data_IF_923978346340
#
_entry.id   IF_923978346340
#
_cell.length_a   1.000
_cell.length_b   1.000
_cell.length_c   1.000
_cell.angle_alpha   90.00
_cell.angle_beta   90.00
_cell.angle_gamma   90.00
#
_symmetry.space_group_name_H-M   'P 1'
#
loop_
_entity.id
_entity.type
_entity.pdbx_description
1 polymer ?
#
# COMPACT_ATOMS: atom_id res chain seq x y z
N UNK A 1 -14.32 4.87 28.00
CA UNK A 1 -14.10 5.51 27.03
C UNK A 1 -12.28 5.44 27.09
N UNK A 2 -11.52 4.20 26.41
CA UNK A 2 -10.01 4.79 26.78
C UNK A 2 -9.68 5.25 25.60
N UNK A 3 -9.16 6.65 25.78
CA UNK A 3 -8.02 7.28 24.74
C UNK A 3 -7.06 6.66 24.24
N UNK A 4 -6.74 6.14 23.40
CA UNK A 4 -6.16 5.54 23.04
C UNK A 4 -4.36 5.40 22.62
N UNK A 5 -4.52 7.24 23.36
CA UNK A 5 -3.09 8.02 22.94
C UNK A 5 -2.55 8.47 24.39
N UNK A 6 -3.34 8.12 25.69
CA UNK A 6 -3.00 8.74 26.72
C UNK A 6 -2.25 8.01 27.71
N UNK A 7 -0.73 7.83 27.78
CA UNK A 7 -0.30 7.04 28.67
C UNK A 7 0.02 7.95 29.71
N UNK A 8 -0.62 7.66 30.82
CA UNK A 8 0.06 7.88 31.93
C UNK A 8 1.00 7.73 32.61
N UNK A 9 2.19 8.34 33.06
CA UNK A 9 3.48 8.52 33.57
C UNK A 9 3.94 7.80 32.24
N UNK A 10 4.26 8.53 31.40
CA UNK A 10 4.61 8.24 29.69
C UNK A 10 6.69 8.47 30.31
N UNK A 11 6.81 10.02 31.01
CA UNK A 11 8.19 10.01 31.08
C UNK A 11 9.00 9.24 32.13
N UNK A 12 8.29 8.90 33.49
CA UNK A 12 8.94 7.71 34.05
C UNK A 12 8.97 6.39 33.37
N UNK A 13 8.30 5.58 32.50
CA UNK A 13 8.33 4.31 31.62
C UNK A 13 9.44 4.77 30.93
N UNK A 14 9.64 6.11 30.29
CA UNK A 14 10.63 6.19 29.61
C UNK A 14 12.32 6.46 29.92
N UNK A 15 12.03 6.23 31.42
CA UNK A 15 13.28 6.61 32.56
C UNK A 15 13.89 5.57 33.12
N UNK A 16 12.77 4.22 32.97
CA UNK A 16 13.10 3.25 33.40
C UNK A 16 13.51 2.34 31.77
N UNK A 17 13.03 2.65 30.96
CA UNK A 17 13.70 1.53 29.86
C UNK A 17 14.93 2.13 28.93
N UNK A 18 15.10 3.31 29.71
CA UNK A 18 16.36 4.16 29.09
C UNK A 18 16.32 4.42 27.57
N UNK A 19 14.48 4.58 27.41
CA UNK A 19 14.51 5.78 25.94
C UNK A 19 13.99 7.02 26.06
N UNK A 20 13.70 7.35 24.54
CA UNK A 20 13.23 9.34 24.79
C UNK A 20 11.51 9.14 24.38
N UNK A 21 11.04 10.18 25.23
CA UNK A 21 9.58 9.91 24.78
C UNK A 21 9.68 10.84 23.24
N UNK A 22 8.71 9.73 22.29
CA UNK A 22 8.69 10.33 20.76
C UNK A 22 7.47 10.96 20.34
N UNK A 23 7.30 11.89 19.76
CA UNK A 23 5.97 13.03 19.54
C UNK A 23 5.65 12.13 18.35
N UNK A 24 4.15 11.79 17.95
CA UNK A 24 3.47 11.52 16.59
C UNK A 24 2.91 12.21 15.93
N UNK A 25 3.32 13.14 15.04
CA UNK A 25 3.39 11.67 13.59
C UNK A 25 4.60 11.37 13.44
N UNK A 26 5.16 10.34 13.69
CA UNK A 26 7.16 10.30 13.32
C UNK A 26 6.92 9.11 12.23
N UNK A 27 7.61 9.21 11.43
CA UNK A 27 8.04 8.17 10.19
C UNK A 27 8.61 6.76 10.84
N UNK A 28 8.14 5.77 10.71
CA UNK A 28 8.94 4.46 11.32
C UNK A 28 8.87 3.43 9.90
N UNK A 29 9.94 2.35 9.47
CA UNK A 29 10.27 1.70 8.21
C UNK A 29 9.46 2.35 7.11
N UNK A 30 9.51 3.68 6.87
CA UNK A 30 9.05 4.66 5.56
C UNK A 30 7.61 4.96 5.32
N UNK A 31 6.65 4.54 6.73
CA UNK A 31 5.66 5.06 6.72
C UNK A 31 5.47 5.67 8.15
N UNK A 32 4.61 6.72 7.70
CA UNK A 32 4.04 8.08 8.49
C UNK A 32 3.05 7.45 9.59
N UNK A 33 3.53 7.24 10.67
CA UNK A 33 2.69 6.41 12.14
C UNK A 33 2.11 7.78 12.52
N UNK A 34 0.93 7.33 13.27
CA UNK A 34 -0.19 8.27 13.99
C UNK A 34 -0.78 9.26 12.70
N UNK A 35 -1.01 9.12 11.06
CA UNK A 35 -1.23 9.51 10.08
C UNK A 35 -3.14 8.82 10.34
N UNK A 36 -3.73 9.49 9.89
CA UNK A 36 -5.05 9.53 9.85
C UNK A 36 -5.56 8.08 9.38
N UNK A 37 -6.08 7.34 9.41
CA UNK A 37 -6.22 5.88 8.25
C UNK A 37 -7.25 6.49 6.83
N UNK A 38 -6.46 6.03 6.05
CA UNK A 38 -6.52 6.48 4.23
C UNK A 38 -6.48 7.59 4.07
N UNK A 39 -5.05 8.45 4.86
CA UNK A 39 -4.99 9.88 4.43
C UNK A 39 -3.63 9.49 3.49
N UNK A 40 -4.06 10.61 2.42
CA UNK A 40 -3.25 10.72 1.19
C UNK A 40 -1.73 10.77 1.30
N UNK A 41 -1.14 11.56 2.32
CA UNK A 41 -0.36 11.78 2.97
C UNK A 41 1.06 10.31 3.22
N UNK A 42 -0.31 9.13 3.67
CA UNK A 42 0.48 8.01 4.15
C UNK A 42 1.92 7.35 2.48
N UNK A 43 0.64 8.17 1.34
CA UNK A 43 1.19 7.36 0.49
C UNK A 43 2.10 8.86 -0.34
N UNK A 44 2.75 10.21 0.31
CA UNK A 44 3.15 10.83 -0.22
C UNK A 44 4.93 10.45 -0.65
N UNK A 45 5.13 9.90 0.34
CA UNK A 45 6.42 9.33 0.37
C UNK A 45 6.80 8.06 -0.26
N UNK A 46 6.16 7.58 -0.90
CA UNK A 46 6.22 6.38 -1.81
C UNK A 46 6.05 7.16 -3.20
N UNK A 47 5.00 8.02 -3.77
CA UNK A 47 5.07 9.07 -5.20
C UNK A 47 6.38 9.42 -5.17
N UNK A 48 6.83 10.44 -3.87
CA UNK A 48 8.21 10.86 -4.08
C UNK A 48 9.35 10.08 -4.38
N UNK A 49 9.41 8.93 -3.79
CA UNK A 49 10.58 7.94 -4.09
C UNK A 49 10.94 7.74 -5.27
N UNK A 50 9.27 7.21 -6.03
CA UNK A 50 9.38 6.96 -7.22
C UNK A 50 9.60 8.03 -8.53
N UNK A 51 9.05 9.74 -8.28
CA UNK A 51 9.42 10.26 -8.74
C UNK A 51 11.31 10.84 -8.83
N UNK A 52 11.71 10.42 -7.74
CA UNK A 52 12.57 11.06 -6.99
C UNK A 52 13.69 9.21 -7.96
N UNK A 53 12.87 8.56 -8.41
CA UNK A 53 14.18 7.58 -9.20
C UNK A 53 13.84 7.87 -10.20
N UNK A 54 13.00 7.86 -11.23
CA UNK A 54 12.78 8.73 -12.02
C UNK A 54 13.73 9.63 -12.95
N UNK A 55 13.70 10.67 -12.03
CA UNK A 55 14.43 12.19 -12.26
C UNK A 55 16.09 11.34 -12.09
N UNK A 56 16.94 10.69 -11.65
CA UNK A 56 17.72 10.10 -11.58
C UNK A 56 17.84 9.29 -12.69
N UNK A 57 16.73 8.33 -13.65
CA UNK A 57 17.05 7.96 -14.69
C UNK A 57 17.13 8.37 -15.99
N UNK A 58 18.08 8.60 -16.72
CA UNK A 58 18.71 9.42 -18.07
C UNK A 58 17.68 8.13 -19.12
N UNK A 59 16.47 8.68 -19.46
CA UNK A 59 15.05 7.99 -19.87
C UNK A 59 15.67 7.91 -21.16
N UNK A 60 16.44 9.05 -21.62
CA UNK A 60 16.87 9.20 -23.22
C UNK A 60 18.27 8.18 -23.61
N UNK A 61 18.50 7.41 -22.76
CA UNK A 61 19.52 6.20 -23.14
C UNK A 61 18.70 4.96 -23.20
N UNK A 62 17.36 5.09 -22.67
CA UNK A 62 16.86 3.77 -22.15
C UNK A 62 15.83 3.11 -23.21
N UNK A 63 15.81 2.00 -24.04
CA UNK A 63 15.12 1.49 -24.56
C UNK A 63 14.33 1.63 -23.72
N UNK A 64 12.67 1.44 -24.93
CA UNK A 64 11.68 0.89 -24.23
C UNK A 64 11.35 -0.25 -23.40
N UNK A 65 11.90 -1.49 -24.25
CA UNK A 65 12.32 -2.43 -23.26
C UNK A 65 12.40 -2.49 -21.68
N UNK A 66 13.89 -1.91 -21.61
CA UNK A 66 14.63 -0.89 -20.56
C UNK A 66 13.63 -0.38 -19.28
N UNK A 67 13.26 0.92 -20.10
CA UNK A 67 12.28 0.84 -18.94
C UNK A 67 11.09 0.00 -18.83
N UNK A 68 10.24 -0.81 -19.39
CA UNK A 68 9.68 -1.77 -19.07
C UNK A 68 9.97 -2.54 -17.56
N UNK A 69 11.02 -3.06 -18.15
CA UNK A 69 12.12 -3.77 -17.01
C UNK A 69 12.05 -3.34 -15.78
N UNK A 70 12.39 -1.86 -15.86
CA UNK A 70 12.56 -0.69 -14.48
C UNK A 70 11.19 -0.48 -14.01
N UNK A 71 10.01 -0.60 -14.59
CA UNK A 71 8.92 -0.21 -14.12
C UNK A 71 8.51 -1.62 -12.77
N UNK A 72 8.59 -2.74 -13.90
CA UNK A 72 8.33 -4.19 -13.31
C UNK A 72 9.37 -4.62 -11.96
N UNK A 73 10.18 -4.38 -12.22
CA UNK A 73 11.37 -4.46 -11.30
C UNK A 73 11.66 -3.73 -10.12
N UNK A 74 11.20 -1.96 -10.34
CA UNK A 74 11.93 -1.15 -9.17
C UNK A 74 10.21 -0.30 -8.71
N UNK A 75 9.40 0.17 -10.03
CA UNK A 75 8.62 0.97 -9.47
C UNK A 75 7.14 0.28 -9.33
N UNK A 76 7.25 -0.98 -9.39
CA UNK A 76 6.53 -2.00 -8.72
C UNK A 76 6.61 -2.15 -7.60
N UNK A 77 7.76 -2.56 -7.10
CA UNK A 77 8.31 -3.04 -5.75
C UNK A 77 8.12 -1.83 -4.92
N UNK A 78 8.52 -0.64 -5.15
CA UNK A 78 8.23 0.64 -3.92
C UNK A 78 6.78 0.36 -3.61
N UNK A 79 5.43 0.38 -3.97
CA UNK A 79 4.58 0.39 -3.43
C UNK A 79 4.41 -0.60 -2.77
N UNK A 80 4.90 -2.10 -3.13
CA UNK A 80 4.51 -2.93 -2.61
C UNK A 80 4.39 -3.06 -1.26
N UNK A 81 5.17 -2.86 -0.04
CA UNK A 81 4.97 -2.46 0.89
C UNK A 81 4.04 -2.34 2.06
N UNK A 82 3.30 -0.82 1.45
CA UNK A 82 2.60 -0.47 1.73
C UNK A 82 1.09 -0.63 1.39
N UNK A 83 0.94 -1.34 -0.18
CA UNK A 83 0.49 -1.74 -0.32
C UNK A 83 -0.13 -3.11 -0.07
N UNK A 84 0.82 -3.92 1.06
CA UNK A 84 0.20 -5.09 1.67
C UNK A 84 -0.33 -4.76 3.41
N UNK A 85 0.23 -3.33 3.24
CA UNK A 85 -0.90 -2.83 4.76
C UNK A 85 -1.96 -2.19 4.81
N UNK A 86 -2.24 -1.23 3.17
CA UNK A 86 -3.03 -0.62 3.46
C UNK A 86 -3.93 -0.56 2.14
N UNK A 87 -5.15 -0.66 2.16
CA UNK A 87 -5.68 -0.56 0.56
C UNK A 87 -5.68 0.71 -0.16
N UNK A 88 -5.03 0.87 -1.46
CA UNK A 88 -4.75 1.82 -2.11
C UNK A 88 -6.16 2.77 -2.46
N UNK A 89 -5.69 3.67 -2.22
CA UNK A 89 -6.65 5.09 -2.91
C UNK A 89 -7.29 5.04 -4.55
N UNK A 90 -8.12 5.15 -4.67
CA UNK A 90 -8.23 5.47 -6.22
C UNK A 90 -7.45 6.69 -6.98
N UNK A 91 -7.55 7.85 -6.42
CA UNK A 91 -6.68 8.83 -6.33
C UNK A 91 -4.86 8.58 -6.83
N UNK A 92 -3.96 7.56 -5.43
CA UNK A 92 -3.12 7.26 -5.48
C UNK A 92 -2.85 6.30 -6.51
N UNK A 93 -3.58 5.01 -6.87
CA UNK A 93 -3.44 4.18 -8.16
C UNK A 93 -3.72 5.46 -9.46
N UNK A 94 -4.35 6.35 -9.76
CA UNK A 94 -4.48 7.15 -11.16
C UNK A 94 -3.17 7.98 -11.28
N UNK A 95 -2.66 8.30 -9.90
CA UNK A 95 -0.81 9.29 -9.64
C UNK A 95 0.00 8.31 -10.02
N UNK A 96 0.44 7.08 -9.58
CA UNK A 96 1.27 5.69 -9.59
C UNK A 96 1.09 5.42 -11.20
N UNK A 97 -0.11 5.57 -11.65
CA UNK A 97 -0.05 5.09 -13.19
C UNK A 97 0.22 5.87 -14.35
N UNK A 98 0.10 7.17 -13.79
CA UNK A 98 0.24 8.13 -14.88
C UNK A 98 1.60 8.49 -14.86
N UNK A 99 2.46 8.15 -13.46
CA UNK A 99 3.80 8.57 -13.47
C UNK A 99 4.68 7.13 -14.53
N UNK A 100 4.09 6.19 -13.98
CA UNK A 100 4.30 4.81 -15.07
C UNK A 100 4.55 5.05 -17.08
N UNK A 101 3.08 5.36 -17.17
CA UNK A 101 2.47 5.58 -18.36
C UNK A 101 3.71 7.04 -18.67
N UNK A 102 3.76 7.85 -18.45
CA UNK A 102 4.38 8.87 -18.79
C UNK A 102 6.13 8.19 -19.25
N UNK A 103 6.76 7.83 -18.08
CA UNK A 103 8.13 6.87 -18.16
C UNK A 103 8.14 6.12 -19.50
N UNK A 104 7.07 5.41 -19.78
CA UNK A 104 7.09 4.09 -20.33
C UNK A 104 6.98 4.68 -21.93
N UNK A 105 6.38 6.11 -21.81
CA UNK A 105 5.85 6.40 -23.82
C UNK A 105 6.62 7.69 -23.63
N UNK A 106 6.42 8.74 -22.80
CA UNK A 106 7.63 9.97 -23.12
C UNK A 106 8.85 9.43 -23.20
N UNK A 107 10.03 9.53 -22.11
CA UNK A 107 10.94 9.61 -21.75
C UNK A 107 11.59 11.01 -21.98
N UNK A 108 12.51 11.51 -21.74
CA UNK A 108 13.17 13.19 -21.48
C UNK A 108 13.13 13.56 -22.40
N UNK A 109 12.64 13.49 -23.89
CA UNK A 109 12.15 14.36 -24.57
C UNK A 109 10.81 15.32 -24.33
N UNK A 110 11.52 16.54 -24.78
CA UNK A 110 10.73 17.86 -24.76
C UNK A 110 9.03 17.75 -25.63
N UNK A 111 9.22 16.73 -26.57
CA UNK A 111 7.90 16.34 -27.61
C UNK A 111 7.41 15.02 -26.37
N UNK A 112 6.15 15.25 -26.47
CA UNK A 112 5.01 14.59 -25.86
C UNK A 112 4.92 13.37 -26.69
N UNK A 113 5.60 12.28 -25.81
CA UNK A 113 5.22 11.30 -26.60
C UNK A 113 3.60 10.62 -26.46
N UNK A 114 3.93 10.31 -27.84
CA UNK A 114 2.17 9.38 -27.62
C UNK A 114 1.81 8.05 -27.30
N UNK A 115 0.98 8.50 -26.62
CA UNK A 115 0.12 6.88 -25.70
C UNK A 115 -0.24 5.99 -26.66
N UNK A 116 0.47 5.04 -27.23
CA UNK A 116 0.22 4.15 -28.14
C UNK A 116 -1.16 3.56 -27.58
N UNK A 117 -1.12 2.82 -26.86
CA UNK A 117 -1.73 1.77 -26.38
C UNK A 117 -2.39 2.12 -24.91
N UNK A 118 -3.50 1.92 -24.92
CA UNK A 118 -4.66 1.49 -23.71
C UNK A 118 -3.94 1.41 -22.29
N UNK A 119 -3.79 2.35 -21.33
CA UNK A 119 -3.11 1.79 -20.50
C UNK A 119 -4.04 0.00 -19.71
N UNK A 120 -5.05 0.13 -19.59
CA UNK A 120 -5.47 -1.24 -19.17
C UNK A 120 -4.86 -2.18 -20.20
N UNK A 121 -4.85 -1.94 -21.37
CA UNK A 121 -4.16 -3.24 -22.32
C UNK A 121 -3.02 -3.59 -22.10
N UNK A 122 -1.97 -2.55 -21.37
CA UNK A 122 -0.66 -2.40 -21.14
C UNK A 122 -0.54 -3.65 -19.82
N UNK A 123 -1.27 -2.96 -18.90
CA UNK A 123 -1.23 -3.75 -17.46
C UNK A 123 -1.63 -4.98 -17.86
N UNK A 124 -2.14 -5.83 -18.91
CA UNK A 124 -2.47 -7.13 -18.98
C UNK A 124 -1.20 -8.14 -18.88
N UNK A 125 -1.83 -9.66 -18.55
CA UNK A 125 -0.95 -10.28 -18.40
C UNK A 125 -0.19 -10.19 -19.73
N UNK A 126 1.47 -10.60 -19.78
CA UNK A 126 1.90 -11.37 -21.15
C UNK A 126 0.95 -12.28 -21.51
N UNK A 127 0.85 -12.90 -21.50
CA UNK A 127 0.13 -14.61 -21.53
C UNK A 127 -1.53 -13.72 -22.88
N UNK A 128 -2.06 -12.51 -22.27
CA UNK A 128 -3.09 -12.33 -22.55
C UNK A 128 -3.06 -11.16 -23.12
N UNK A 129 -1.70 -10.95 -24.33
CA UNK A 129 -1.19 -9.70 -24.82
C UNK A 129 -0.84 -8.45 -24.10
N UNK A 130 -0.90 -8.30 -23.08
CA UNK A 130 -0.26 -6.92 -22.34
C UNK A 130 1.27 -7.16 -22.24
N UNK A 131 1.81 -5.99 -21.84
CA UNK A 131 3.39 -5.67 -21.45
C UNK A 131 3.57 -6.15 -20.40
N UNK A 132 2.43 -6.69 -19.23
CA UNK A 132 2.84 -8.14 -18.16
C UNK A 132 3.54 -6.50 -17.01
N UNK A 133 2.77 -4.93 -17.00
CA UNK A 133 3.25 -4.26 -16.28
C UNK A 133 2.06 -4.50 -14.74
N UNK A 134 1.91 -4.45 -13.81
CA UNK A 134 1.03 -4.95 -12.61
C UNK A 134 0.05 -3.87 -12.58
N UNK A 135 -1.05 -4.37 -12.89
CA UNK A 135 -2.49 -3.46 -12.06
C UNK A 135 -2.52 -3.50 -10.75
N UNK A 136 -2.23 -2.23 -10.26
CA UNK A 136 -1.64 -1.58 -8.76
C UNK A 136 -3.22 -2.11 -7.95
N UNK A 137 -4.46 -2.09 -7.96
CA UNK A 137 -5.54 -2.35 -7.77
C UNK A 137 -5.63 -3.71 -7.51
N UNK A 138 -5.28 -4.59 -8.43
CA UNK A 138 -5.93 -6.13 -8.07
C UNK A 138 -4.33 -6.52 -6.91
N UNK A 139 -2.98 -5.98 -7.85
CA UNK A 139 -1.79 -6.10 -7.03
C UNK A 139 -2.21 -6.17 -5.50
N UNK A 140 -2.55 -4.86 -5.32
CA UNK A 140 -2.97 -4.55 -3.84
C UNK A 140 -4.15 -5.15 -2.86
N UNK A 141 -4.76 -5.49 -3.71
CA UNK A 141 -6.00 -6.34 -3.48
C UNK A 141 -5.85 -7.81 -3.32
N UNK A 142 -4.71 -8.55 -3.50
CA UNK A 142 -3.93 -9.61 -3.75
C UNK A 142 -3.33 -9.68 -2.60
N UNK A 143 -2.37 -8.26 -2.02
CA UNK A 143 -1.75 -8.60 -1.59
C UNK A 143 -2.36 -8.77 0.24
N UNK A 144 -3.18 -7.72 0.16
CA UNK A 144 -3.97 -7.90 1.43
C UNK A 144 -4.83 -9.32 1.57
N UNK A 145 -5.48 -9.49 1.12
CA UNK A 145 -5.86 -10.96 0.68
C UNK A 145 -5.36 -12.50 1.72
N UNK A 146 -3.55 -11.81 1.32
CA UNK A 146 -2.51 -12.36 2.51
C UNK A 146 -3.40 -12.65 4.15
N UNK A 147 -3.94 -11.58 4.29
CA UNK A 147 -3.74 -11.18 5.48
C UNK A 147 -5.02 -12.06 6.22
N UNK A 148 -6.27 -12.48 5.29
CA UNK A 148 -7.39 -13.19 5.26
C UNK A 148 -6.96 -15.05 5.00
N UNK A 149 -6.06 -15.44 4.67
CA UNK A 149 -5.57 -16.56 4.81
C UNK A 149 -4.69 -16.90 5.87
N UNK A 150 -4.00 -16.19 6.16
CA UNK A 150 -3.74 -15.79 7.43
C UNK A 150 -3.99 -15.85 8.87
N UNK A 151 -5.13 -15.22 8.56
CA UNK A 151 -6.68 -15.53 9.07
C UNK A 151 -7.09 -16.60 9.91
N UNK A 152 -7.25 -17.03 8.48
CA UNK A 152 -8.00 -18.56 8.33
C UNK A 152 -6.78 -19.52 9.11
N UNK A 153 -5.68 -19.48 8.87
CA UNK A 153 -4.78 -20.79 9.07
C UNK A 153 -3.59 -20.71 10.26
N UNK A 154 -3.87 -18.91 10.85
CA UNK A 154 -3.37 -19.03 12.28
C UNK A 154 -3.60 -18.50 13.57
N UNK A 155 -4.65 -19.73 13.87
CA UNK A 155 -5.29 -19.81 15.00
C UNK A 155 -4.42 -19.21 16.34
N UNK A 156 -3.38 -19.21 16.56
CA UNK A 156 -3.22 -19.34 17.76
C UNK A 156 -1.95 -18.08 18.23
N UNK A 157 -1.97 -17.03 16.68
CA UNK A 157 -1.02 -15.36 17.10
C UNK A 157 -2.25 -14.61 17.61
N UNK A 158 -1.61 -13.88 18.44
CA UNK A 158 -1.74 -12.32 19.49
C UNK A 158 -2.33 -11.71 18.13
N UNK A 159 -2.32 -11.55 17.42
CA UNK A 159 -2.81 -10.28 16.38
C UNK A 159 -3.97 -10.81 16.19
N UNK A 160 -4.20 -12.52 16.11
CA UNK A 160 -5.66 -12.52 15.45
C UNK A 160 -6.61 -12.80 16.35
N UNK A 161 -5.79 -12.76 17.92
CA UNK A 161 -6.85 -13.12 19.02
C UNK A 161 -7.52 -11.46 19.04
N UNK A 162 -6.60 -10.70 19.32
CA UNK A 162 -6.80 -8.91 19.47
C UNK A 162 -7.76 -9.24 18.24
N UNK A 163 -7.60 -8.99 16.92
CA UNK A 163 -8.87 -9.11 15.94
C UNK A 163 -10.07 -9.57 16.29
N UNK A 164 -10.05 -10.98 16.34
CA UNK A 164 -11.34 -11.75 17.02
C UNK A 164 -11.87 -11.08 17.98
N UNK A 165 -11.18 -11.19 19.16
CA UNK A 165 -11.24 -9.88 20.60
C UNK A 165 -12.48 -8.66 20.03
N UNK A 166 -11.74 -8.40 19.06
CA UNK A 166 -12.48 -6.60 18.93
C UNK A 166 -13.23 -6.92 18.01
N UNK A 167 -13.31 -7.61 16.67
CA UNK A 167 -14.68 -7.80 15.97
C UNK A 167 -15.18 -9.16 15.92
N UNK A 168 -15.47 -9.55 16.71
CA UNK A 168 -15.84 -11.01 16.96
C UNK A 168 -16.01 -11.49 16.07
N UNK A 169 -15.61 -13.21 16.32
CA UNK A 169 -15.19 -14.21 15.38
C UNK A 169 -16.95 -14.95 15.09
N UNK A 170 -17.27 -14.93 13.44
CA UNK A 170 -18.39 -15.37 12.52
C UNK A 170 -18.53 -16.83 12.86
N UNK A 171 -17.21 -17.20 12.36
CA UNK A 171 -16.86 -18.44 12.09
C UNK A 171 -15.02 -18.60 12.80
N UNK A 172 -14.84 -19.82 12.70
CA UNK A 172 -13.59 -20.31 13.02
C UNK A 172 -12.09 -19.88 12.10
N UNK A 173 -12.68 -19.31 10.85
CA UNK A 173 -12.20 -18.46 9.88
C UNK A 173 -12.26 -17.30 9.29
N UNK A 174 -13.53 -16.70 10.20
CA UNK A 174 -13.87 -15.42 9.69
C UNK A 174 -14.32 -14.14 10.52
N UNK A 175 -14.29 -13.63 10.53
CA UNK A 175 -14.61 -12.15 11.55
C UNK A 175 -16.30 -11.74 11.03
N UNK A 176 -16.93 -11.45 11.86
CA UNK A 176 -18.33 -10.48 11.77
C UNK A 176 -18.09 -9.33 11.09
N UNK A 177 -18.78 -8.89 9.86
CA UNK A 177 -18.84 -7.90 9.53
C UNK A 177 -18.47 -6.98 10.49
N UNK A 178 -17.75 -5.81 9.98
CA UNK A 178 -17.54 -4.78 10.67
C UNK A 178 -18.69 -3.47 10.29
N UNK A 179 -19.83 -3.30 10.71
CA UNK A 179 -20.63 -2.39 11.15
C UNK A 179 -20.55 -1.37 11.65
N UNK A 180 -19.22 -1.00 12.73
CA UNK A 180 -19.15 -0.24 13.94
C UNK A 180 -19.26 1.36 12.56
N UNK A 181 -19.76 2.38 13.34
CA UNK A 181 -19.79 3.83 12.39
C UNK A 181 -18.52 4.37 13.17
N UNK A 182 -18.09 4.55 14.09
CA UNK A 182 -16.93 4.59 14.90
C UNK A 182 -15.38 4.18 14.30
N UNK A 183 -14.13 4.29 13.79
CA UNK A 183 -13.36 3.87 13.80
C UNK A 183 -13.05 3.41 12.13
N UNK A 184 -12.36 3.92 11.23
CA UNK A 184 -12.75 3.09 9.77
C UNK A 184 -10.97 2.65 10.18
N UNK A 185 -11.07 1.09 10.28
CA UNK A 185 -10.39 0.04 10.60
C UNK A 185 -9.63 -0.22 9.57
N UNK A 186 -8.75 -0.65 9.38
CA UNK A 186 -7.68 -0.97 8.49
C UNK A 186 -8.62 -2.75 7.88
N UNK A 187 -8.46 -3.45 8.87
CA UNK A 187 -9.12 -4.33 9.22
C UNK A 187 -10.78 -4.23 8.53
N UNK A 188 -11.53 -3.36 8.40
CA UNK A 188 -12.82 -3.38 7.82
C UNK A 188 -12.39 -3.49 6.37
N UNK A 189 -11.29 -2.98 6.01
CA UNK A 189 -11.27 -2.75 4.49
C UNK A 189 -10.80 -4.18 4.01
N UNK A 190 -9.81 -4.85 5.09
CA UNK A 190 -9.43 -6.24 4.69
C UNK A 190 -10.84 -7.00 4.42
N UNK A 191 -11.33 -7.14 5.52
CA UNK A 191 -12.49 -8.12 5.81
C UNK A 191 -13.34 -7.89 4.53
N UNK A 192 -13.58 -6.94 4.33
CA UNK A 192 -14.47 -6.48 2.76
C UNK A 192 -14.23 -7.22 1.44
N UNK A 193 -12.81 -7.82 1.57
CA UNK A 193 -12.08 -8.77 0.66
C UNK A 193 -12.62 -10.24 0.61
N UNK A 194 -13.05 -10.61 1.66
CA UNK A 194 -13.98 -11.96 1.73
C UNK A 194 -14.68 -11.94 0.62
N UNK A 195 -15.52 -10.73 0.41
CA UNK A 195 -16.81 -11.16 -0.58
C UNK A 195 -16.48 -10.50 -1.83
N UNK A 196 -15.29 -10.60 -1.87
CA UNK A 196 -14.68 -10.65 -3.74
C UNK A 196 -14.13 -12.01 -4.27
N UNK A 197 -14.45 -13.01 -2.97
CA UNK A 197 -13.29 -14.34 -3.17
C UNK A 197 -14.98 -15.35 -3.63
#
# INVERSE_FOLDING_TARGET
MYTINEVNNIDWLASILGGEVGTLPTTYLGMPLGAKSKSLEIWDGVIEKCEKKLARWKTQYLSRGGRLTLINSVLDALPTYMLSLFPIPPGITKRLDSIRRKFLWQGNKENRGFHLVKWNAVTTGKKNGGLGIKNMELHGKALLMKWLCKYSNENQTLWRRVIGAKYENEDSWMTKIVTTPYGISLWRSIRALWEEV
#
